data_IF_209628324753
#
_entry.id   IF_209628324753
#
_cell.length_a   1.000
_cell.length_b   1.000
_cell.length_c   1.000
_cell.angle_alpha   90.00
_cell.angle_beta   90.00
_cell.angle_gamma   90.00
#
_symmetry.space_group_name_H-M   'P 1'
#
loop_
_entity.id
_entity.type
_entity.pdbx_description
1 polymer ?
#
# COMPACT_ATOMS: atom_id res chain seq x y z
N UNK A 1 15.63 -3.34 -16.83
CA UNK A 1 14.40 -3.70 -15.78
C UNK A 1 13.82 -2.61 -14.98
N UNK A 2 12.24 -2.87 -15.47
CA UNK A 2 11.17 -1.88 -15.31
C UNK A 2 10.54 -2.24 -14.03
N UNK A 3 10.26 -0.88 -12.96
CA UNK A 3 9.58 -0.75 -11.63
C UNK A 3 8.52 -2.01 -11.37
N UNK A 4 8.13 -2.62 -12.53
CA UNK A 4 7.13 -3.65 -12.07
C UNK A 4 7.47 -4.75 -12.78
N UNK A 5 8.79 -4.87 -13.34
CA UNK A 5 9.18 -6.92 -13.85
C UNK A 5 8.53 -7.84 -12.81
N UNK A 6 9.00 -7.13 -11.72
CA UNK A 6 8.58 -8.28 -10.10
C UNK A 6 7.30 -8.62 -9.77
N UNK A 7 6.33 -7.44 -10.20
CA UNK A 7 5.17 -7.67 -10.47
C UNK A 7 4.11 -8.06 -11.28
N UNK A 8 5.13 -8.37 -13.15
CA UNK A 8 4.32 -8.58 -13.90
C UNK A 8 3.37 -10.00 -13.56
N UNK A 9 3.26 -11.14 -13.17
CA UNK A 9 2.92 -12.15 -13.16
C UNK A 9 1.40 -11.87 -12.08
N UNK A 10 1.29 -10.87 -10.95
CA UNK A 10 0.00 -10.28 -10.17
C UNK A 10 -0.15 -9.82 -11.24
N UNK A 11 0.06 -8.89 -12.00
CA UNK A 11 -0.60 -7.70 -13.42
C UNK A 11 -1.39 -8.28 -14.12
N UNK A 12 -0.83 -9.27 -14.73
CA UNK A 12 -1.38 -9.81 -15.47
C UNK A 12 -2.73 -10.89 -14.92
N UNK A 13 -2.65 -11.52 -13.80
CA UNK A 13 -3.34 -12.22 -13.14
C UNK A 13 -4.61 -11.34 -12.82
N UNK A 14 -4.11 -10.34 -12.22
CA UNK A 14 -5.32 -9.19 -11.20
C UNK A 14 -5.74 -8.52 -12.64
N UNK A 15 -5.39 -8.45 -13.49
CA UNK A 15 -5.78 -7.26 -14.87
C UNK A 15 -6.87 -8.76 -15.55
N UNK A 16 -6.78 -10.10 -15.39
CA UNK A 16 -7.49 -11.01 -16.17
C UNK A 16 -8.68 -10.99 -15.38
N UNK A 17 -8.91 -11.17 -14.01
CA UNK A 17 -9.40 -11.34 -13.22
C UNK A 17 -10.67 -10.35 -12.55
N UNK A 18 -10.24 -9.03 -12.39
CA UNK A 18 -10.89 -7.55 -12.52
C UNK A 18 -10.88 -6.71 -13.15
N UNK A 19 -10.56 -7.11 -14.92
CA UNK A 19 -10.53 -5.84 -15.77
C UNK A 19 -9.39 -4.72 -15.39
N UNK A 20 -8.42 -4.53 -16.37
CA UNK A 20 -7.36 -3.71 -16.44
C UNK A 20 -7.05 -2.64 -15.31
N UNK A 21 -8.26 -1.71 -14.95
CA UNK A 21 -7.81 -0.72 -14.33
C UNK A 21 -7.98 -0.90 -12.67
N UNK A 22 -8.74 -2.25 -12.64
CA UNK A 22 -9.04 -2.93 -11.56
C UNK A 22 -8.14 -3.26 -10.66
N UNK A 23 -7.19 -4.32 -11.66
CA UNK A 23 -6.42 -5.11 -11.68
C UNK A 23 -5.12 -4.64 -10.86
N UNK A 24 -4.45 -3.41 -11.74
CA UNK A 24 -4.06 -2.34 -11.32
C UNK A 24 -3.81 -1.63 -10.30
N UNK A 25 -5.24 -1.37 -9.38
CA UNK A 25 -5.32 -0.72 -8.82
C UNK A 25 -5.23 -1.91 -7.58
N UNK A 26 -5.25 -3.04 -7.65
CA UNK A 26 -5.12 -4.36 -6.83
C UNK A 26 -3.76 -4.70 -6.34
N UNK A 27 -3.28 -4.76 -7.33
CA UNK A 27 -1.35 -4.94 -7.29
C UNK A 27 -0.85 -3.57 -6.34
N UNK A 28 -1.25 -2.24 -6.62
CA UNK A 28 -1.13 -1.12 -5.89
C UNK A 28 -1.25 -0.90 -4.42
N UNK A 29 -1.96 -1.91 -3.99
CA UNK A 29 -2.72 -2.22 -2.65
C UNK A 29 -1.33 -2.98 -2.07
N UNK A 30 -1.27 -3.99 -2.70
CA UNK A 30 -0.21 -5.24 -2.12
C UNK A 30 0.97 -4.22 -2.14
N UNK A 31 1.50 -3.48 -3.00
CA UNK A 31 2.78 -2.71 -2.68
C UNK A 31 2.79 -1.94 -1.82
N UNK A 32 1.70 -0.91 -1.66
CA UNK A 32 1.74 -0.18 -0.47
C UNK A 32 1.12 -1.10 1.21
N UNK A 33 0.65 -2.23 1.21
CA UNK A 33 0.58 -2.98 2.15
C UNK A 33 2.03 -4.08 2.34
N UNK A 34 2.85 -4.34 1.31
CA UNK A 34 4.26 -4.07 1.76
C UNK A 34 5.11 -3.40 2.38
N UNK A 35 4.63 -1.93 1.87
CA UNK A 35 5.64 -0.73 2.44
C UNK A 35 4.49 -0.61 3.94
N UNK A 36 3.71 -0.46 4.39
CA UNK A 36 3.06 -0.97 5.47
C UNK A 36 3.85 -1.23 6.20
N UNK A 37 4.14 -2.33 6.24
CA UNK A 37 4.69 -3.85 7.25
C UNK A 37 6.32 -3.34 7.41
N UNK A 38 7.06 -2.93 6.21
CA UNK A 38 8.29 -2.35 6.36
C UNK A 38 8.64 -1.13 7.43
N UNK A 39 7.67 -0.33 7.25
CA UNK A 39 7.45 0.80 7.49
C UNK A 39 6.85 0.86 9.25
N UNK A 40 6.15 0.04 9.47
CA UNK A 40 5.63 -0.94 10.47
C UNK A 40 6.76 -1.54 11.81
N UNK A 41 7.47 -2.25 11.30
CA UNK A 41 8.66 -2.88 11.65
C UNK A 41 9.78 -1.75 11.61
N UNK A 42 9.83 -0.85 11.08
CA UNK A 42 10.62 0.36 11.24
C UNK A 42 10.62 1.14 12.61
N UNK A 43 9.67 1.36 12.75
CA UNK A 43 8.87 2.27 14.04
C UNK A 43 9.07 1.46 15.35
N UNK A 44 9.48 0.08 15.35
CA UNK A 44 9.71 -0.64 16.74
C UNK A 44 11.17 -0.46 16.96
N UNK A 45 12.17 -0.30 15.93
CA UNK A 45 13.35 0.50 16.58
C UNK A 45 13.72 1.94 16.16
N UNK A 46 12.63 2.67 15.73
CA UNK A 46 12.77 3.86 15.38
C UNK A 46 12.01 4.62 16.24
N UNK A 47 11.96 4.93 17.21
CA UNK A 47 11.16 5.55 18.24
C UNK A 47 10.83 6.56 18.67
N UNK A 48 10.08 7.58 19.36
CA UNK A 48 10.20 9.23 19.77
C UNK A 48 10.59 9.09 20.70
N UNK A 49 11.27 10.27 20.99
CA UNK A 49 12.33 11.04 21.95
C UNK A 49 11.73 11.72 22.69
N UNK A 50 10.05 12.01 22.41
CA UNK A 50 8.87 13.03 23.00
C UNK A 50 7.81 11.83 23.40
N UNK A 51 7.53 11.10 23.07
CA UNK A 51 6.30 10.02 22.84
C UNK A 51 7.05 8.63 23.52
N UNK A 52 7.27 8.22 24.44
CA UNK A 52 7.98 6.61 24.54
C UNK A 52 7.21 5.71 24.24
N UNK A 53 7.53 4.64 23.27
CA UNK A 53 7.03 3.76 23.22
C UNK A 53 5.68 4.09 21.98
N UNK A 54 6.16 4.49 20.83
CA UNK A 54 5.67 5.10 19.77
C UNK A 54 6.48 5.02 18.96
N UNK A 55 6.47 4.90 17.55
CA UNK A 55 7.07 5.17 16.10
C UNK A 55 7.44 6.95 16.16
N UNK A 56 9.13 7.09 15.68
CA UNK A 56 9.12 8.31 15.09
C UNK A 56 8.16 9.13 14.36
N UNK A 57 7.87 10.24 14.85
CA UNK A 57 7.00 11.16 13.89
C UNK A 57 6.56 11.19 12.46
N UNK A 58 7.85 11.17 11.72
CA UNK A 58 7.41 10.80 10.55
C UNK A 58 7.44 9.67 10.36
N UNK A 59 7.58 8.74 10.83
CA UNK A 59 7.00 7.17 10.69
C UNK A 59 5.35 7.13 11.06
N UNK A 60 5.32 8.36 11.94
CA UNK A 60 3.65 7.84 12.42
C UNK A 60 2.83 8.61 10.85
N UNK A 61 3.32 9.90 10.63
CA UNK A 61 2.87 10.26 9.15
C UNK A 61 2.95 9.36 7.89
N UNK A 62 4.03 8.89 8.02
CA UNK A 62 4.27 7.85 6.94
C UNK A 62 2.91 6.77 6.72
N UNK A 63 3.09 6.21 8.04
CA UNK A 63 2.50 5.11 7.72
C UNK A 63 0.34 5.34 7.98
N UNK A 64 0.37 6.74 8.10
CA UNK A 64 -0.76 7.53 8.09
C UNK A 64 -1.48 7.71 6.55
N UNK A 65 -0.34 7.89 5.64
CA UNK A 65 -0.59 8.58 4.62
C UNK A 65 -0.53 7.09 3.27
N UNK A 66 0.09 5.98 3.70
CA UNK A 66 0.01 4.70 3.40
C UNK A 66 -1.16 3.76 3.55
N UNK A 67 -1.62 4.00 4.91
CA UNK A 67 -3.30 3.75 5.10
C UNK A 67 -3.99 4.40 4.55
N UNK A 68 -4.22 5.91 4.49
CA UNK A 68 -5.37 6.69 4.09
C UNK A 68 -5.48 6.29 2.33
N UNK A 69 -4.29 6.01 1.25
CA UNK A 69 -3.83 5.73 0.32
C UNK A 69 -4.44 4.82 -0.34
N UNK A 70 -4.64 3.71 0.57
CA UNK A 70 -5.55 2.20 0.85
C UNK A 70 -6.72 2.18 0.47
N UNK A 71 -7.08 2.82 1.61
CA UNK A 71 -8.69 3.02 1.75
C UNK A 71 -9.00 4.16 0.23
N UNK A 72 -8.53 5.05 -0.10
CA UNK A 72 -8.60 5.64 -1.20
C UNK A 72 -8.64 4.74 -2.44
N UNK A 73 -7.48 3.66 -2.52
CA UNK A 73 -7.53 3.05 -3.44
C UNK A 73 -8.78 1.78 -3.47
N UNK A 74 -9.47 1.27 -2.41
CA UNK A 74 -10.28 0.49 -2.14
C UNK A 74 -11.38 1.12 -2.59
N UNK A 75 -11.52 2.20 -2.15
CA UNK A 75 -13.29 2.67 -2.36
C UNK A 75 -13.18 3.08 -4.11
N UNK A 76 -11.90 3.19 -4.57
CA UNK A 76 -11.90 3.78 -6.19
C UNK A 76 -12.27 1.96 -6.93
N UNK A 77 -11.68 1.08 -6.22
CA UNK A 77 -11.96 0.13 -7.11
C UNK A 77 -13.21 -0.64 -6.60
N UNK A 78 -14.30 -0.24 -5.77
CA UNK A 78 -15.29 -0.57 -5.22
C UNK A 78 -16.31 0.62 -5.93
N UNK A 79 -16.07 1.76 -6.57
CA UNK A 79 -16.75 2.43 -7.74
C UNK A 79 -16.71 1.81 -9.15
N UNK A 80 -15.15 1.48 -9.21
CA UNK A 80 -15.22 0.62 -10.69
C UNK A 80 -15.90 -0.74 -10.71
N UNK A 81 -16.43 -1.26 -9.90
CA UNK A 81 -16.86 -2.53 -9.81
C UNK A 81 -18.48 -2.58 -9.88
N UNK A 82 -19.02 -1.15 -9.75
CA UNK A 82 -20.10 -0.43 -9.93
C UNK A 82 -20.59 -0.23 -11.31
N UNK A 83 -19.78 0.20 -12.08
CA UNK A 83 -20.08 0.63 -13.42
C UNK A 83 -19.54 -0.54 -14.47
#
# INVERSE_FOLDING_TARGET
MGLLDDKRDDLEKYEFMMGVPRGRLAVALDLLTDALILVGQHGVYCQSNRQPGKPAMDLQIILDAINSSKELISSAMEELKKS
#
